data_IF_418484995781
#
_entry.id   IF_418484995781
#
_cell.length_a   1.000
_cell.length_b   1.000
_cell.length_c   1.000
_cell.angle_alpha   90.00
_cell.angle_beta   90.00
_cell.angle_gamma   90.00
#
_symmetry.space_group_name_H-M   'P 1'
#
loop_
_entity.id
_entity.type
_entity.pdbx_description
1 polymer ?
#
# COMPACT_ATOMS: atom_id res chain seq x y z
N UNK A 1 1.20 13.94 -6.92
CA UNK A 1 1.51 13.00 -7.77
C UNK A 1 0.39 11.62 -7.42
N UNK A 2 0.39 10.95 -7.94
CA UNK A 2 -0.75 9.25 -7.32
C UNK A 2 0.06 8.64 -7.65
N UNK A 3 0.03 7.50 -6.84
CA UNK A 3 0.17 5.65 -6.99
C UNK A 3 -0.33 4.98 -7.01
N UNK A 4 -0.40 4.23 -8.06
CA UNK A 4 -1.54 3.40 -8.03
C UNK A 4 -0.83 1.85 -8.08
N UNK A 5 -1.58 0.91 -7.37
CA UNK A 5 -1.24 -0.84 -7.13
C UNK A 5 -2.06 -1.38 -7.71
N UNK A 6 -1.49 -2.35 -8.77
CA UNK A 6 -2.27 -3.94 -9.31
C UNK A 6 -1.77 -4.63 -8.46
N UNK A 7 -2.78 -5.46 -7.80
CA UNK A 7 -2.22 -7.06 -7.21
C UNK A 7 -2.02 -7.81 -8.42
N UNK A 8 -0.77 -8.53 -8.15
CA UNK A 8 -0.70 -9.59 -9.74
C UNK A 8 -1.19 -11.30 -8.79
N UNK A 9 -0.65 -11.27 -7.58
CA UNK A 9 -0.90 -12.52 -7.03
C UNK A 9 -0.97 -12.75 -5.42
N UNK A 10 -1.41 -13.47 -5.03
CA UNK A 10 -1.34 -13.18 -3.11
C UNK A 10 -2.70 -13.13 -2.04
N UNK A 11 -2.62 -13.33 -1.71
CA UNK A 11 -3.32 -12.81 -0.59
C UNK A 11 -2.73 -11.84 0.56
N UNK A 12 -2.93 -10.40 1.05
CA UNK A 12 -3.00 -9.28 2.27
C UNK A 12 -3.89 -8.37 2.48
N UNK A 13 -3.55 -7.27 2.88
CA UNK A 13 -4.76 -6.48 3.00
C UNK A 13 -3.57 -5.00 3.01
N UNK A 14 -4.28 -4.40 3.00
CA UNK A 14 -3.58 -2.62 2.91
C UNK A 14 -4.50 -1.86 3.71
N UNK A 15 -4.09 -1.50 4.81
CA UNK A 15 -4.58 -0.17 5.81
C UNK A 15 -4.42 0.87 5.04
N UNK A 16 -4.94 1.90 4.55
CA UNK A 16 -4.81 3.57 4.33
C UNK A 16 -5.92 4.40 5.11
N UNK A 17 -5.04 5.29 5.26
CA UNK A 17 -5.59 6.76 5.53
C UNK A 17 -5.66 8.04 4.98
N UNK A 18 -6.84 8.50 4.69
CA UNK A 18 -6.77 9.95 4.00
C UNK A 18 -7.34 10.73 4.62
N UNK A 19 -6.98 12.06 4.79
CA UNK A 19 -7.50 12.73 5.88
C UNK A 19 -8.09 12.33 7.19
N UNK A 20 -9.56 12.69 7.61
CA UNK A 20 -9.88 11.33 8.81
C UNK A 20 -10.38 10.36 8.83
N UNK A 21 -10.39 9.62 7.45
CA UNK A 21 -10.91 8.21 6.86
C UNK A 21 -9.67 7.00 7.03
N UNK A 22 -10.15 6.18 7.81
CA UNK A 22 -9.46 4.61 7.47
C UNK A 22 -9.97 3.36 6.98
N UNK A 23 -8.87 3.11 6.49
CA UNK A 23 -9.97 1.56 5.65
C UNK A 23 -9.36 0.51 5.55
N UNK A 24 -9.36 -0.88 5.41
CA UNK A 24 -8.37 -1.86 5.18
C UNK A 24 -8.86 -2.21 4.09
N UNK A 25 -8.09 -2.23 2.96
CA UNK A 25 -8.79 -3.08 2.00
C UNK A 25 -7.86 -4.52 1.57
N UNK A 26 -8.82 -5.45 1.32
CA UNK A 26 -8.12 -6.91 0.93
C UNK A 26 -7.43 -6.70 -0.29
N UNK A 27 -5.91 -7.19 -0.76
CA UNK A 27 -4.97 -7.32 -1.66
C UNK A 27 -5.26 -8.70 -1.99
N UNK A 28 -6.12 -8.95 -2.98
CA UNK A 28 -6.66 -10.02 -3.94
C UNK A 28 -5.89 -9.86 -5.82
N UNK A 29 -5.66 -10.71 -6.59
CA UNK A 29 -5.78 -10.85 -7.46
C UNK A 29 -6.37 -10.14 -8.46
N UNK A 30 -5.87 -9.07 -9.27
CA UNK A 30 -6.95 -8.19 -10.34
C UNK A 30 -7.27 -6.61 -9.37
N UNK A 31 -7.29 -6.79 -8.01
CA UNK A 31 -7.87 -5.43 -7.02
C UNK A 31 -6.73 -4.59 -7.99
N UNK A 32 -7.05 -3.31 -7.70
CA UNK A 32 -6.57 -1.88 -8.35
C UNK A 32 -6.89 -1.05 -7.30
N UNK A 33 -6.04 -0.09 -7.06
CA UNK A 33 -5.94 0.54 -5.52
C UNK A 33 -4.99 2.25 -6.26
N UNK A 34 -5.96 3.42 -6.15
CA UNK A 34 -5.61 4.54 -5.80
C UNK A 34 -4.58 4.83 -4.77
N UNK A 35 -3.44 5.42 -4.81
CA UNK A 35 -2.98 6.31 -3.03
C UNK A 35 -2.50 7.63 -3.78
N UNK A 36 -3.85 8.29 -3.35
CA UNK A 36 -3.46 10.00 -3.89
C UNK A 36 -2.40 10.37 -2.29
N UNK A 37 -1.64 11.73 -2.96
CA UNK A 37 -0.47 12.04 -2.37
C UNK A 37 -0.75 12.18 -0.75
N UNK A 38 -0.42 12.09 0.30
CA UNK A 38 -0.76 12.25 1.62
C UNK A 38 -1.46 10.94 2.39
N UNK A 39 -1.46 9.63 1.24
CA UNK A 39 -2.47 8.58 1.70
C UNK A 39 -1.07 8.31 2.77
N UNK A 40 -1.59 8.03 4.15
CA UNK A 40 -0.69 6.89 4.61
C UNK A 40 -1.04 5.48 4.77
N UNK A 41 -0.16 4.42 4.03
CA UNK A 41 -0.52 3.38 3.84
C UNK A 41 0.26 2.57 4.79
N UNK A 42 -0.12 1.34 5.25
CA UNK A 42 0.85 0.02 5.51
C UNK A 42 -0.35 -1.06 4.49
N UNK A 43 0.82 -2.21 4.49
CA UNK A 43 0.76 -3.70 3.68
C UNK A 43 1.20 -4.69 4.49
N UNK A 44 0.28 -5.56 4.44
CA UNK A 44 0.82 -7.13 5.15
C UNK A 44 -0.18 -8.47 3.98
N UNK A 45 0.93 -9.35 4.35
CA UNK A 45 0.84 -10.36 3.26
C UNK A 45 -0.04 -11.26 4.43
N UNK A 46 -0.90 -12.27 4.23
CA UNK A 46 -1.59 -12.98 4.92
C UNK A 46 -0.38 -13.94 5.38
N UNK A 47 -0.96 -15.02 6.33
CA UNK A 47 0.23 -15.97 7.18
C UNK A 47 0.60 -17.44 5.53
N UNK A 48 -0.48 -17.45 5.13
CA UNK A 48 -0.29 -18.82 4.12
C UNK A 48 0.56 -18.21 2.67
N UNK A 49 0.27 -17.03 2.17
CA UNK A 49 0.99 -16.96 0.86
C UNK A 49 1.44 -15.06 0.80
N UNK A 50 2.37 -14.54 0.11
CA UNK A 50 2.99 -13.10 -0.37
C UNK A 50 1.75 -12.68 -1.13
N UNK A 51 2.44 -11.59 -0.85
CA UNK A 51 1.74 -10.76 -1.93
C UNK A 51 2.31 -10.37 -3.19
N UNK A 52 2.02 -10.11 -4.54
CA UNK A 52 2.68 -9.47 -5.38
C UNK A 52 1.90 -8.51 -5.99
N UNK A 53 2.81 -7.24 -6.10
CA UNK A 53 1.80 -5.94 -6.87
C UNK A 53 3.04 -5.46 -7.43
N UNK A 54 2.00 -4.48 -8.59
CA UNK A 54 2.86 -3.61 -9.55
C UNK A 54 2.38 -2.43 -9.42
N UNK A 55 3.06 -1.10 -8.78
CA UNK A 55 3.23 0.28 -8.25
C UNK A 55 3.83 0.93 -9.55
N UNK A 56 3.05 2.19 -9.83
CA UNK A 56 3.18 3.02 -10.86
C UNK A 56 2.95 4.38 -10.13
N UNK A 57 3.92 5.24 -10.18
CA UNK A 57 3.55 6.70 -9.52
C UNK A 57 3.31 7.26 -10.88
N UNK A 58 2.83 8.46 -10.79
CA UNK A 58 2.46 9.61 -12.00
C UNK A 58 2.45 10.64 -11.43
N UNK A 59 2.83 11.73 -12.15
CA UNK A 59 4.28 11.49 -12.20
C UNK A 59 5.56 10.63 -11.98
N UNK A 60 6.28 10.15 -12.90
CA UNK A 60 7.44 9.70 -12.42
C UNK A 60 7.75 9.72 -11.02
N UNK A 61 8.73 8.94 -9.85
CA UNK A 61 8.64 8.87 -8.37
C UNK A 61 9.86 10.09 -8.46
N UNK A 62 9.68 11.50 -8.19
CA UNK A 62 11.08 12.06 -7.69
C UNK A 62 11.96 11.99 -7.07
N UNK A 63 12.19 10.55 -6.08
CA UNK A 63 13.36 9.95 -5.81
C UNK A 63 12.73 9.67 -3.92
N UNK A 64 13.92 8.75 -3.54
CA UNK A 64 13.29 8.31 -2.20
C UNK A 64 12.71 9.25 -1.23
N UNK A 65 13.24 10.34 -0.83
CA UNK A 65 12.96 11.78 0.09
C UNK A 65 11.18 12.25 -0.24
N UNK A 66 10.45 11.27 -1.03
CA UNK A 66 8.90 11.72 -1.11
C UNK A 66 8.32 11.26 0.23
N UNK A 67 9.19 9.25 0.36
CA UNK A 67 8.31 8.60 0.83
C UNK A 67 8.39 8.98 2.89
N UNK A 68 7.45 9.59 3.53
CA UNK A 68 8.06 9.91 4.57
C UNK A 68 7.25 8.36 5.89
N UNK A 69 8.26 7.86 6.83
CA UNK A 69 7.69 6.73 7.18
C UNK A 69 6.77 7.31 8.34
N UNK A 70 5.66 6.80 8.60
CA UNK A 70 4.46 7.18 9.63
C UNK A 70 4.35 5.85 10.48
N UNK A 71 3.98 5.84 11.85
CA UNK A 71 3.40 5.07 12.47
C UNK A 71 1.98 4.41 11.84
N UNK A 72 2.05 3.00 11.68
CA UNK A 72 0.50 2.04 10.83
C UNK A 72 0.00 1.44 12.63
N UNK A 73 -0.97 0.54 12.05
CA UNK A 73 -1.85 0.03 12.85
C UNK A 73 -1.08 -1.41 13.12
N UNK A 74 -0.20 -2.18 12.36
CA UNK A 74 0.31 -3.07 12.28
C UNK A 74 1.69 -2.85 12.37
N UNK A 75 2.34 -4.03 13.79
CA UNK A 75 3.68 -3.94 14.28
C UNK A 75 4.52 -4.78 13.18
N UNK A 76 5.28 -4.25 12.16
CA UNK A 76 6.56 -4.79 11.74
C UNK A 76 6.93 -6.19 12.13
N UNK A 77 6.71 -6.93 11.21
CA UNK A 77 7.13 -8.76 11.22
C UNK A 77 8.25 -9.22 10.91
N UNK A 78 8.88 -8.38 10.05
CA UNK A 78 10.37 -8.48 9.78
C UNK A 78 11.38 -7.00 10.16
N UNK A 79 12.54 -7.36 10.91
CA UNK A 79 13.38 -6.44 11.37
C UNK A 79 14.23 -6.43 9.97
#
# INVERSE_FOLDING_TARGET
MEERWYVVSGQGQMWRRQGGQEEIVPLLPGVCLTLPVGTHFQFRASEACGVAAVAVTLPPWPGEGEAVVVPGPWEPSVR
#
